data_IF_045419888314
#
_entry.id   IF_045419888314
#
_cell.length_a   1.000
_cell.length_b   1.000
_cell.length_c   1.000
_cell.angle_alpha   90.00
_cell.angle_beta   90.00
_cell.angle_gamma   90.00
#
_symmetry.space_group_name_H-M   'P 1'
#
loop_
_entity.id
_entity.type
_entity.pdbx_description
1 polymer ?
#
# COMPACT_ATOMS: atom_id res chain seq x y z
N UNK A 1 9.35 11.83 -23.77
CA UNK A 1 9.41 12.93 -22.81
C UNK A 1 8.47 12.76 -22.20
N UNK A 2 8.89 12.32 -20.31
CA UNK A 2 7.55 12.61 -19.57
C UNK A 2 7.70 13.82 -18.71
N UNK A 3 6.29 14.53 -18.29
CA UNK A 3 6.72 15.11 -16.81
C UNK A 3 6.32 14.80 -15.54
N UNK A 4 6.92 15.76 -14.85
CA UNK A 4 6.42 15.44 -13.55
C UNK A 4 6.30 16.85 -12.61
N UNK A 5 5.49 17.15 -12.19
CA UNK A 5 4.67 18.13 -11.06
C UNK A 5 4.71 17.50 -9.98
N UNK A 6 5.29 18.29 -8.92
CA UNK A 6 5.04 17.74 -7.72
C UNK A 6 4.51 19.44 -6.49
N UNK A 7 3.90 19.25 -5.74
CA UNK A 7 3.51 20.39 -4.65
C UNK A 7 3.44 19.40 -3.06
N UNK A 8 3.95 19.87 -2.02
CA UNK A 8 3.82 19.07 -0.76
C UNK A 8 3.67 20.67 -0.18
N UNK A 9 3.09 20.06 1.04
CA UNK A 9 3.06 21.16 2.42
C UNK A 9 3.24 20.20 3.10
N UNK A 10 4.31 20.40 4.18
CA UNK A 10 4.70 19.85 5.63
C UNK A 10 4.70 20.89 6.48
N UNK A 11 3.91 20.35 7.65
CA UNK A 11 3.70 20.99 9.19
C UNK A 11 3.86 20.63 9.88
N UNK A 12 4.46 21.28 11.31
CA UNK A 12 4.61 21.06 12.60
C UNK A 12 3.59 21.96 13.03
N UNK A 13 2.29 21.62 14.55
CA UNK A 13 1.45 21.57 15.34
C UNK A 13 2.29 21.25 16.90
N UNK A 14 1.63 21.81 17.44
CA UNK A 14 2.03 21.48 19.48
C UNK A 14 0.97 22.08 20.37
N UNK A 15 1.08 20.94 21.13
CA UNK A 15 0.46 21.78 22.42
C UNK A 15 0.88 20.84 23.12
N UNK A 16 0.36 20.91 24.58
CA UNK A 16 0.95 20.39 26.17
C UNK A 16 1.66 19.14 26.47
N UNK A 17 1.10 18.15 25.44
CA UNK A 17 1.24 16.55 25.17
C UNK A 17 2.62 16.66 23.94
N UNK A 18 3.13 17.95 23.49
CA UNK A 18 4.20 17.73 22.83
C UNK A 18 4.10 18.54 20.95
N UNK A 19 5.03 18.15 20.09
CA UNK A 19 5.02 18.69 18.79
C UNK A 19 5.12 17.52 17.99
N UNK A 20 3.88 17.77 16.65
CA UNK A 20 3.60 16.44 16.13
C UNK A 20 3.74 17.31 14.64
N UNK A 21 4.17 16.05 13.67
CA UNK A 21 4.50 17.00 12.31
C UNK A 21 3.76 15.68 11.26
N UNK A 22 3.17 16.07 10.00
CA UNK A 22 2.15 15.57 9.43
C UNK A 22 2.62 16.57 8.12
N UNK A 23 2.40 16.01 6.77
CA UNK A 23 2.53 16.51 5.40
C UNK A 23 1.47 16.06 4.36
N UNK A 24 1.03 16.58 3.41
CA UNK A 24 -0.08 16.50 2.35
C UNK A 24 0.89 17.05 0.99
N UNK A 25 0.72 15.69 -0.37
CA UNK A 25 1.08 16.79 -1.19
C UNK A 25 0.23 15.53 -2.38
N UNK A 26 0.48 16.20 -3.84
CA UNK A 26 0.13 16.02 -4.88
C UNK A 26 1.08 15.84 -6.21
N UNK A 27 0.77 14.84 -7.24
CA UNK A 27 1.60 14.75 -8.12
C UNK A 27 1.26 14.21 -9.10
N UNK A 28 1.37 15.20 -10.55
CA UNK A 28 0.37 15.01 -11.52
C UNK A 28 1.69 15.30 -12.79
N UNK A 29 1.02 14.84 -13.99
CA UNK A 29 1.41 14.43 -15.59
C UNK A 29 1.68 15.77 -16.34
N UNK A 30 0.59 16.66 -15.62
CA UNK A 30 0.46 18.04 -16.70
C UNK A 30 0.04 19.09 -15.33
N UNK A 31 0.58 20.21 -15.18
CA UNK A 31 0.31 21.23 -14.19
C UNK A 31 -1.24 21.90 -13.83
N UNK A 32 -1.78 21.65 -15.07
CA UNK A 32 -3.07 21.77 -15.18
C UNK A 32 -4.30 20.87 -14.67
N UNK A 33 -4.15 19.81 -14.44
CA UNK A 33 -4.08 18.57 -12.96
C UNK A 33 -4.24 18.92 -12.05
N UNK A 34 -3.14 19.71 -11.35
CA UNK A 34 -3.14 20.30 -10.05
C UNK A 34 -4.62 20.41 -9.29
N UNK A 35 -4.74 19.68 -8.19
CA UNK A 35 -6.03 20.28 -7.14
C UNK A 35 -5.58 21.68 -7.10
N UNK A 36 -6.63 22.47 -6.68
CA UNK A 36 -6.23 24.33 -5.58
C UNK A 36 -5.27 23.95 -4.80
N UNK A 37 -4.04 24.71 -4.86
CA UNK A 37 -2.99 24.77 -4.00
C UNK A 37 -3.66 25.01 -2.80
N UNK A 38 -4.63 25.47 -2.05
CA UNK A 38 -5.03 25.85 -0.43
C UNK A 38 -5.50 24.82 -0.14
N UNK A 39 -6.44 23.75 -1.11
CA UNK A 39 -6.51 22.61 -0.34
C UNK A 39 -5.32 21.10 -0.06
N UNK A 40 -4.04 21.01 -0.76
CA UNK A 40 -2.66 21.26 0.17
C UNK A 40 -2.29 21.36 1.22
N UNK A 41 -2.53 23.13 1.63
CA UNK A 41 -2.35 22.85 2.79
C UNK A 41 -2.84 22.97 3.70
N UNK A 42 -4.14 22.88 3.34
CA UNK A 42 -5.75 22.73 4.49
C UNK A 42 -5.29 21.16 4.63
N UNK A 43 -5.32 20.15 4.08
CA UNK A 43 -5.27 18.94 3.79
C UNK A 43 -3.82 18.33 4.91
N UNK A 44 -2.37 19.17 4.70
CA UNK A 44 -1.09 18.93 5.58
C UNK A 44 -1.43 19.12 6.68
N UNK A 45 -2.52 20.62 6.66
CA UNK A 45 -3.01 21.40 8.19
C UNK A 45 -3.70 20.12 9.52
N UNK A 46 -5.16 20.04 8.86
CA UNK A 46 -5.72 18.64 9.33
C UNK A 46 -5.07 17.24 9.49
N UNK A 47 -4.34 16.70 9.06
CA UNK A 47 -3.30 15.97 8.94
C UNK A 47 -2.46 15.71 10.20
N UNK A 48 -1.84 17.39 10.18
CA UNK A 48 -0.82 17.27 11.20
C UNK A 48 -1.49 17.74 12.92
N UNK A 49 -2.76 18.48 12.58
CA UNK A 49 -3.64 18.63 14.15
C UNK A 49 -4.14 17.19 14.62
N UNK A 50 -4.65 16.95 14.21
CA UNK A 50 -5.22 15.40 14.23
C UNK A 50 -4.52 14.41 14.73
N UNK A 51 -3.03 14.62 14.40
CA UNK A 51 -2.08 13.94 15.35
C UNK A 51 -1.74 14.32 16.86
N UNK A 52 -2.23 15.09 17.25
CA UNK A 52 -2.11 16.19 18.59
C UNK A 52 -2.76 15.17 19.82
N UNK A 53 -1.93 15.19 20.74
CA UNK A 53 -2.70 14.47 21.96
C UNK A 53 -2.73 13.06 21.61
N UNK A 54 -1.79 12.11 21.24
CA UNK A 54 -1.45 10.73 20.74
C UNK A 54 -1.19 10.19 21.93
N UNK A 55 -1.91 8.49 21.99
CA UNK A 55 -1.66 7.88 23.32
C UNK A 55 -1.27 6.58 22.67
N UNK A 56 -0.51 5.85 23.67
CA UNK A 56 -0.47 4.41 23.78
C UNK A 56 -1.37 3.32 23.82
N UNK A 57 -0.87 2.35 23.27
CA UNK A 57 -2.17 1.33 23.10
C UNK A 57 -1.39 0.54 24.00
N UNK A 58 -1.45 -0.46 25.06
CA UNK A 58 -2.19 -1.91 25.13
C UNK A 58 -1.26 -2.92 24.53
N UNK A 59 -0.76 -3.55 24.45
CA UNK A 59 -0.42 -4.79 23.40
C UNK A 59 -2.06 -5.69 23.51
N UNK A 60 -2.11 -5.62 22.18
CA UNK A 60 -3.31 -6.73 21.83
C UNK A 60 -3.18 -7.07 20.37
N UNK A 61 -4.20 -8.01 20.09
CA UNK A 61 -4.94 -7.92 18.80
C UNK A 61 -5.92 -7.12 17.91
N UNK A 62 -6.09 -7.01 16.88
CA UNK A 62 -6.89 -6.13 17.16
C UNK A 62 -7.50 -6.11 14.70
N UNK A 63 -8.32 -5.79 14.45
CA UNK A 63 -8.56 -5.56 12.96
C UNK A 63 -8.14 -4.06 12.88
N UNK A 64 -6.93 -3.66 11.92
CA UNK A 64 -6.41 -2.88 11.19
C UNK A 64 -6.60 -2.68 9.98
N UNK A 65 -6.92 -1.33 9.80
CA UNK A 65 -7.34 -0.04 8.56
C UNK A 65 -5.96 -0.18 7.92
N UNK A 66 -4.99 0.02 6.56
CA UNK A 66 -4.44 0.90 6.66
C UNK A 66 -5.11 1.70 5.54
N UNK A 67 -4.90 3.27 5.86
CA UNK A 67 -5.11 4.08 4.39
C UNK A 67 -4.02 3.90 3.44
N UNK A 68 -4.81 4.47 2.13
CA UNK A 68 -4.49 3.90 1.24
C UNK A 68 -2.92 4.43 0.74
N UNK A 69 -2.15 5.43 1.46
CA UNK A 69 -0.78 5.68 1.36
C UNK A 69 0.01 4.42 1.68
N UNK A 70 -0.77 3.78 2.86
CA UNK A 70 0.18 2.55 3.66
C UNK A 70 -0.16 1.68 3.10
N UNK A 71 -1.54 1.23 2.85
CA UNK A 71 -2.01 -0.24 1.70
C UNK A 71 -1.22 -0.24 0.84
N UNK A 72 -0.70 1.04 -0.11
CA UNK A 72 0.53 0.82 -0.90
C UNK A 72 1.61 -0.12 -0.98
N UNK A 73 2.17 0.28 0.34
CA UNK A 73 3.26 -0.44 0.90
C UNK A 73 3.02 -2.19 1.12
N UNK A 74 1.83 -2.57 1.37
CA UNK A 74 1.69 -3.96 1.74
C UNK A 74 1.83 -4.54 -0.05
N UNK A 75 1.12 -3.49 -1.14
CA UNK A 75 0.76 -4.57 -2.03
C UNK A 75 2.18 -4.49 -2.86
N UNK A 76 3.07 -3.47 -2.19
CA UNK A 76 4.47 -3.24 -2.69
C UNK A 76 5.27 -4.38 -2.75
N UNK A 77 5.17 -4.65 -1.13
CA UNK A 77 5.60 -5.93 -0.80
C UNK A 77 5.80 -7.54 -0.91
N UNK A 78 4.44 -7.58 -1.34
CA UNK A 78 3.30 -8.39 -2.11
C UNK A 78 4.19 -8.75 -4.00
N UNK A 79 4.38 -7.39 -4.47
CA UNK A 79 5.38 -6.97 -6.00
C UNK A 79 6.74 -7.88 -6.03
N UNK A 80 7.02 -6.87 -4.62
CA UNK A 80 8.29 -7.43 -4.32
C UNK A 80 8.51 -8.92 -4.44
N UNK A 81 7.86 -9.67 -3.64
CA UNK A 81 7.86 -11.11 -3.48
C UNK A 81 7.48 -11.78 -4.37
N UNK A 82 6.87 -11.09 -5.41
CA UNK A 82 6.65 -11.93 -7.17
C UNK A 82 7.44 -11.25 -7.91
N UNK A 83 8.68 -10.39 -8.07
CA UNK A 83 9.76 -9.87 -8.64
C UNK A 83 10.99 -11.20 -8.71
N UNK A 84 11.62 -11.08 -10.04
CA UNK A 84 12.42 -12.10 -10.47
C UNK A 84 13.30 -12.69 -10.07
N UNK A 85 14.02 -11.23 -9.21
CA UNK A 85 14.88 -11.43 -8.96
C UNK A 85 15.02 -11.46 -7.17
N UNK A 86 13.47 -11.89 -6.30
CA UNK A 86 13.44 -12.30 -5.33
C UNK A 86 13.46 -14.08 -5.90
N UNK A 87 12.91 -14.33 -6.48
CA UNK A 87 12.20 -15.58 -7.15
C UNK A 87 13.22 -16.12 -7.26
N UNK A 88 14.22 -16.15 -8.11
CA UNK A 88 15.34 -17.00 -8.55
C UNK A 88 16.61 -16.90 -7.85
N UNK A 89 16.67 -15.77 -6.97
CA UNK A 89 17.66 -16.60 -5.66
C UNK A 89 16.87 -17.60 -4.15
N UNK A 90 15.74 -17.59 -4.32
CA UNK A 90 14.88 -18.27 -3.61
C UNK A 90 14.66 -17.06 -2.33
N UNK A 91 14.52 -16.05 -2.40
CA UNK A 91 14.83 -15.09 -1.48
C UNK A 91 13.28 -14.65 -1.31
N UNK A 92 12.22 -15.38 -1.47
CA UNK A 92 10.81 -14.93 -1.24
C UNK A 92 9.88 -16.10 -0.99
N UNK A 93 8.74 -15.73 0.02
CA UNK A 93 7.95 -16.30 0.54
C UNK A 93 7.04 -17.13 -0.44
N UNK A 94 6.92 -16.47 -2.01
CA UNK A 94 6.02 -16.68 -2.95
C UNK A 94 6.79 -17.58 -4.14
N UNK A 95 8.11 -17.99 -3.85
CA UNK A 95 8.80 -19.25 -4.92
C UNK A 95 7.41 -20.59 -5.06
N UNK A 96 7.70 -20.67 -6.23
CA UNK A 96 6.41 -21.55 -6.53
C UNK A 96 4.79 -21.49 -6.55
N UNK A 97 4.45 -20.26 -6.51
CA UNK A 97 3.32 -19.57 -6.08
C UNK A 97 2.44 -19.30 -6.93
N UNK A 98 2.45 -19.82 -8.45
CA UNK A 98 2.10 -19.52 -9.68
C UNK A 98 0.81 -19.86 -9.97
N UNK A 99 -0.30 -20.08 -9.86
CA UNK A 99 -1.67 -20.25 -9.90
C UNK A 99 -2.45 -20.69 -8.44
N UNK A 100 -1.90 -20.92 -7.27
CA UNK A 100 -1.54 -20.71 -6.17
C UNK A 100 -2.60 -19.31 -5.61
N UNK A 101 -3.37 -19.79 -4.39
CA UNK A 101 -4.45 -18.85 -3.76
C UNK A 101 -3.29 -17.95 -2.98
N UNK A 102 -3.08 -16.96 -2.88
CA UNK A 102 -2.65 -15.96 -2.13
C UNK A 102 -3.05 -14.55 -1.59
N UNK A 103 -4.86 -14.27 -2.01
CA UNK A 103 -5.12 -13.46 -1.86
C UNK A 103 -7.03 -14.37 -1.13
N UNK A 104 -8.05 -13.17 -0.85
CA UNK A 104 -8.90 -13.44 -0.71
C UNK A 104 -9.57 -13.71 -2.62
N UNK A 105 -10.66 -14.59 -2.64
CA UNK A 105 -11.18 -14.69 -3.85
C UNK A 105 -11.96 -13.53 -4.58
N UNK A 106 -12.11 -12.51 -3.97
CA UNK A 106 -12.56 -11.45 -4.40
C UNK A 106 -11.43 -10.64 -4.75
N UNK A 107 -10.37 -10.47 -4.28
CA UNK A 107 -9.19 -9.17 -4.42
C UNK A 107 -8.50 -9.88 -6.02
N UNK A 108 -8.64 -8.83 -7.11
CA UNK A 108 -8.02 -9.09 -8.25
C UNK A 108 -7.13 -8.03 -8.71
N UNK A 109 -5.84 -8.31 -9.16
CA UNK A 109 -4.91 -6.60 -8.94
C UNK A 109 -4.52 -7.30 -10.83
N UNK A 110 -4.28 -6.23 -11.31
CA UNK A 110 -4.24 -5.95 -12.83
C UNK A 110 -3.00 -5.11 -12.61
N UNK A 111 -2.19 -5.36 -13.99
CA UNK A 111 -0.93 -4.04 -14.20
C UNK A 111 -1.68 -3.42 -16.13
N UNK A 112 -1.60 -1.93 -15.84
CA UNK A 112 -2.29 -1.10 -17.00
C UNK A 112 -1.09 -0.60 -17.24
N UNK A 113 -0.05 -0.61 -18.06
CA UNK A 113 0.96 0.23 -18.29
C UNK A 113 0.63 1.12 -19.60
N UNK A 114 -0.86 0.92 -20.05
CA UNK A 114 -0.89 2.33 -21.48
C UNK A 114 -1.64 3.54 -21.05
N UNK A 115 -1.81 3.81 -19.31
CA UNK A 115 -2.78 4.48 -18.87
C UNK A 115 -2.13 5.79 -19.46
N UNK A 116 -3.12 6.46 -20.13
CA UNK A 116 -2.58 7.75 -20.65
C UNK A 116 -2.47 8.92 -19.24
N UNK A 117 -1.24 9.37 -19.58
CA UNK A 117 -0.62 10.09 -18.46
C UNK A 117 -0.64 9.60 -16.89
N UNK A 118 -0.56 7.86 -16.57
CA UNK A 118 -0.40 7.51 -15.79
C UNK A 118 1.17 7.54 -15.12
N UNK A 119 0.58 7.47 -13.84
CA UNK A 119 2.39 7.94 -13.17
C UNK A 119 3.21 6.35 -13.35
N UNK A 120 2.78 5.22 -13.61
CA UNK A 120 3.74 4.15 -14.23
C UNK A 120 3.25 4.22 -15.70
N UNK A 121 3.50 4.66 -16.47
CA UNK A 121 2.79 4.04 -17.87
C UNK A 121 4.08 4.13 -18.73
N UNK A 122 4.41 3.05 -18.91
CA UNK A 122 5.51 3.15 -20.26
C UNK A 122 4.72 2.26 -21.20
N UNK A 123 5.53 2.21 -22.65
CA UNK A 123 5.21 1.64 -23.37
C UNK A 123 6.46 0.17 -23.35
N UNK A 124 7.33 0.21 -23.31
CA UNK A 124 8.41 -1.30 -23.00
C UNK A 124 8.90 -0.60 -21.95
N UNK A 125 9.69 -1.94 -21.28
CA UNK A 125 10.46 -1.83 -20.40
C UNK A 125 12.15 -1.64 -20.30
N UNK A 126 12.80 -1.62 -19.43
CA UNK A 126 14.16 -1.05 -19.41
C UNK A 126 15.31 -1.86 -20.59
N UNK A 127 14.33 -3.11 -20.89
CA UNK A 127 15.07 -3.98 -21.75
C UNK A 127 14.53 -3.81 -23.26
N UNK A 128 13.41 -3.16 -23.79
CA UNK A 128 12.81 -2.32 -24.82
C UNK A 128 11.58 -3.42 -24.90
N UNK A 129 11.51 -4.44 -23.90
CA UNK A 129 9.66 -5.36 -24.52
C UNK A 129 8.76 -5.26 -24.19
N UNK A 130 8.52 -4.31 -25.55
CA UNK A 130 6.47 -3.96 -25.40
C UNK A 130 6.03 -4.46 -23.85
N UNK A 131 5.31 -3.54 -22.87
CA UNK A 131 4.69 -3.77 -21.75
C UNK A 131 2.94 -4.07 -22.47
N UNK A 132 2.13 -5.18 -21.59
CA UNK A 132 1.04 -5.30 -22.05
C UNK A 132 0.07 -5.03 -20.84
N UNK A 133 -1.22 -5.09 -20.76
CA UNK A 133 -2.40 -5.26 -20.02
C UNK A 133 -2.23 -6.83 -19.42
N UNK A 134 -2.05 -6.83 -18.04
CA UNK A 134 -2.14 -8.19 -17.56
C UNK A 134 -2.23 -8.22 -16.39
N UNK A 135 -3.20 -9.45 -16.18
CA UNK A 135 -3.52 -9.69 -14.47
C UNK A 135 -2.20 -10.11 -13.66
N UNK A 136 -2.01 -9.59 -12.42
CA UNK A 136 -0.74 -10.07 -11.46
C UNK A 136 -1.96 -11.38 -10.50
N UNK A 137 -2.48 -10.66 -9.71
CA UNK A 137 -3.64 -11.75 -9.02
C UNK A 137 -5.27 -11.86 -9.85
N UNK A 138 -5.71 -13.42 -10.18
CA UNK A 138 -6.99 -13.35 -10.15
C UNK A 138 -7.51 -14.10 -9.30
N UNK A 139 -8.80 -13.68 -9.53
CA UNK A 139 -9.77 -14.21 -8.22
C UNK A 139 -8.93 -14.62 -6.65
N UNK A 140 -8.12 -14.01 -6.23
CA UNK A 140 -7.10 -14.46 -5.03
C UNK A 140 -6.14 -14.70 -5.83
N UNK A 141 -5.58 -15.47 -6.72
CA UNK A 141 -4.62 -16.56 -7.29
C UNK A 141 -3.42 -15.78 -8.12
N UNK A 142 -2.36 -15.99 -7.85
CA UNK A 142 -1.52 -15.51 -8.12
C UNK A 142 -1.24 -15.99 -9.60
N UNK A 143 -1.46 -14.92 -10.43
CA UNK A 143 -1.70 -15.26 -12.02
C UNK A 143 -0.35 -15.09 -12.75
N UNK A 144 0.54 -14.56 -12.17
CA UNK A 144 2.14 -14.51 -13.16
C UNK A 144 3.13 -13.60 -12.32
N UNK A 145 4.43 -14.05 -12.57
CA UNK A 145 5.41 -13.21 -11.69
C UNK A 145 5.82 -12.13 -12.86
N UNK A 146 7.02 -11.07 -12.15
CA UNK A 146 7.27 -9.99 -12.23
C UNK A 146 8.56 -9.90 -13.08
N UNK A 147 8.94 -10.42 -14.13
CA UNK A 147 10.21 -11.07 -14.79
C UNK A 147 10.47 -9.84 -16.18
N UNK A 148 11.87 -9.51 -15.88
CA UNK A 148 12.82 -9.12 -17.12
C UNK A 148 13.43 -10.49 -18.28
N UNK A 149 14.13 -9.80 -18.86
CA UNK A 149 14.61 -11.23 -19.43
C UNK A 149 15.62 -12.05 -18.77
N UNK A 150 16.42 -11.49 -17.99
CA UNK A 150 17.66 -12.23 -17.19
C UNK A 150 17.11 -13.49 -16.31
N UNK A 151 16.14 -12.54 -15.27
CA UNK A 151 15.67 -13.57 -14.12
C UNK A 151 14.14 -14.73 -14.70
N UNK A 152 13.68 -14.15 -16.02
CA UNK A 152 12.46 -15.42 -16.98
C UNK A 152 13.44 -16.53 -17.35
N UNK A 153 14.93 -15.97 -18.04
CA UNK A 153 15.77 -17.06 -18.53
C UNK A 153 16.30 -17.85 -17.33
N UNK A 154 17.01 -17.29 -15.65
CA UNK A 154 16.96 -18.33 -14.40
C UNK A 154 15.90 -19.23 -14.13
N UNK A 155 14.74 -18.68 -14.51
CA UNK A 155 13.26 -19.61 -14.02
C UNK A 155 12.92 -20.26 -15.17
N UNK A 156 13.65 -20.39 -16.59
CA UNK A 156 12.82 -21.22 -17.49
C UNK A 156 11.54 -20.49 -18.41
N UNK A 157 11.73 -19.42 -17.87
CA UNK A 157 10.28 -18.65 -17.78
C UNK A 157 10.56 -17.72 -19.09
N UNK A 158 9.42 -16.87 -19.76
CA UNK A 158 9.55 -15.51 -20.40
C UNK A 158 9.45 -14.36 -19.83
N UNK A 159 9.87 -13.47 -20.20
CA UNK A 159 9.38 -11.80 -19.52
C UNK A 159 8.36 -11.59 -20.07
N UNK A 160 7.87 -11.18 -18.79
CA UNK A 160 6.81 -10.20 -18.61
C UNK A 160 6.74 -8.51 -18.96
N UNK A 161 7.97 -8.10 -19.71
CA UNK A 161 7.85 -6.64 -19.66
C UNK A 161 7.60 -5.70 -18.27
N UNK A 162 8.75 -6.46 -17.16
CA UNK A 162 9.13 -5.75 -16.18
C UNK A 162 9.92 -5.88 -15.97
N UNK A 163 11.01 -6.22 -16.81
CA UNK A 163 12.39 -5.11 -16.62
C UNK A 163 12.21 -3.89 -15.66
N UNK A 164 12.77 -3.63 -14.89
CA UNK A 164 12.46 -1.82 -14.13
C UNK A 164 11.22 -1.90 -13.34
N UNK A 165 10.66 -2.64 -13.14
CA UNK A 165 9.37 -2.85 -12.48
C UNK A 165 8.17 -2.78 -12.95
N UNK A 166 7.04 -2.42 -12.48
CA UNK A 166 5.46 -2.34 -12.61
C UNK A 166 5.35 -1.49 -13.32
N UNK A 167 3.68 -1.38 -14.19
CA UNK A 167 3.65 -0.07 -15.27
C UNK A 167 1.67 0.12 -14.51
N UNK A 168 1.63 0.72 -13.91
CA UNK A 168 0.37 0.89 -13.15
C UNK A 168 -0.63 -0.31 -12.81
N UNK A 169 -0.53 -0.85 -11.52
CA UNK A 169 -0.79 -1.82 -11.01
C UNK A 169 -1.91 -1.03 -10.13
N UNK A 170 -3.20 -1.93 -10.19
CA UNK A 170 -4.37 -1.37 -9.72
C UNK A 170 -5.21 -2.66 -8.90
N UNK A 171 -5.27 -2.28 -7.59
CA UNK A 171 -6.30 -3.21 -6.58
C UNK A 171 -7.50 -2.72 -7.16
N UNK A 172 -8.38 -3.99 -7.13
CA UNK A 172 -9.97 -4.11 -7.09
C UNK A 172 -10.11 -3.48 -5.97
N UNK A 173 -11.32 -2.78 -5.98
CA UNK A 173 -12.15 -2.01 -4.55
C UNK A 173 -13.18 -2.40 -4.70
N UNK A 174 -13.93 -2.25 -3.36
CA UNK A 174 -15.82 -2.33 -3.38
C UNK A 174 -15.91 -1.43 -3.34
N UNK A 175 -17.52 -1.18 -2.66
CA UNK A 175 -18.01 0.12 -2.74
C UNK A 175 -17.89 1.10 -1.24
N UNK A 176 -17.32 0.29 -0.25
CA UNK A 176 -17.37 0.88 1.04
C UNK A 176 -16.19 2.18 0.91
N UNK A 177 -16.39 3.52 1.17
CA UNK A 177 -15.38 4.08 1.43
C UNK A 177 -15.09 4.26 2.76
N UNK A 178 -13.69 4.90 2.90
CA UNK A 178 -13.32 5.17 4.29
C UNK A 178 -14.39 4.89 5.41
N UNK A 179 -15.28 5.76 5.71
CA UNK A 179 -16.07 5.53 6.91
C UNK A 179 -16.70 5.21 6.95
N UNK A 180 -17.13 3.35 5.88
CA UNK A 180 -17.61 2.42 5.70
C UNK A 180 -16.89 2.10 6.18
N UNK A 181 -15.76 1.71 5.80
CA UNK A 181 -14.45 0.28 6.43
C UNK A 181 -14.40 0.48 7.96
N UNK A 182 -15.01 2.09 8.37
CA UNK A 182 -14.32 2.39 9.56
C UNK A 182 -15.80 1.52 10.71
N UNK A 183 -17.09 2.15 10.15
CA UNK A 183 -18.04 1.23 10.37
C UNK A 183 -17.90 -0.05 10.49
N UNK A 184 -17.36 -0.90 9.56
CA UNK A 184 -17.21 -2.37 9.39
C UNK A 184 -16.56 -2.85 10.17
N UNK A 185 -15.19 -2.01 10.63
CA UNK A 185 -14.31 -2.26 11.23
C UNK A 185 -14.55 -2.78 12.55
N UNK A 186 -15.15 -1.57 13.03
CA UNK A 186 -15.87 -1.64 15.05
C UNK A 186 -14.74 -0.85 15.75
N UNK A 187 -14.09 -1.89 16.26
CA UNK A 187 -13.38 -1.29 16.91
C UNK A 187 -11.74 -1.67 16.53
N UNK A 188 -10.65 -0.58 16.41
CA UNK A 188 -9.75 -1.82 15.66
C UNK A 188 -8.78 -0.24 15.91
N UNK A 189 -7.72 -0.39 14.40
CA UNK A 189 -6.86 0.86 14.50
C UNK A 189 -6.62 0.84 12.92
N UNK A 190 -6.22 2.16 13.13
CA UNK A 190 -6.15 3.09 11.25
C UNK A 190 -4.55 3.12 11.75
N UNK A 191 -4.06 2.91 10.79
CA UNK A 191 -2.84 3.01 10.53
C UNK A 191 -2.41 3.96 8.96
N UNK A 192 -1.94 5.34 9.39
CA UNK A 192 -1.96 6.43 8.46
C UNK A 192 -0.02 6.34 8.08
N UNK A 193 0.52 5.79 9.33
CA UNK A 193 1.98 6.20 9.06
C UNK A 193 2.97 4.98 9.73
N UNK A 194 3.99 4.33 8.99
CA UNK A 194 4.86 3.01 8.88
C UNK A 194 6.52 3.35 9.32
N UNK A 195 7.16 2.91 10.29
CA UNK A 195 8.46 3.70 10.78
C UNK A 195 9.25 2.26 10.26
N UNK A 196 10.15 2.15 9.99
CA UNK A 196 11.18 1.40 10.11
C UNK A 196 11.41 0.08 8.91
N UNK A 197 12.60 -0.72 8.94
CA UNK A 197 12.67 -1.75 7.73
C UNK A 197 12.62 -2.86 8.18
N UNK A 198 11.33 -3.60 8.98
CA UNK A 198 11.44 -4.71 9.36
C UNK A 198 10.33 -5.33 9.08
N UNK A 199 11.07 -5.82 7.90
CA UNK A 199 9.84 -6.65 6.36
C UNK A 199 10.93 -8.10 5.92
N UNK A 200 10.77 -9.03 6.18
CA UNK A 200 11.69 -10.11 5.64
C UNK A 200 11.19 -10.58 4.63
N UNK A 201 10.80 -10.63 3.24
CA UNK A 201 10.86 -11.13 2.22
C UNK A 201 11.03 -12.99 2.09
N UNK A 202 11.96 -13.02 2.68
CA UNK A 202 12.61 -14.56 2.55
C UNK A 202 11.00 -15.23 3.32
N UNK A 203 11.17 -14.51 4.40
CA UNK A 203 10.12 -15.83 4.94
C UNK A 203 8.47 -14.79 5.09
N UNK A 204 8.49 -13.63 5.19
CA UNK A 204 7.05 -13.47 4.92
C UNK A 204 7.20 -12.32 6.62
N UNK A 205 8.08 -12.20 7.49
CA UNK A 205 7.94 -11.88 8.38
C UNK A 205 7.98 -10.38 8.65
N UNK A 206 6.58 -10.05 9.26
CA UNK A 206 6.45 -8.23 9.01
C UNK A 206 6.37 -7.66 10.66
N UNK A 207 7.49 -6.57 11.22
CA UNK A 207 6.85 -5.81 11.98
C UNK A 207 7.57 -4.31 11.36
N UNK A 208 6.74 -3.14 11.55
CA UNK A 208 7.03 -2.09 11.63
C UNK A 208 6.52 -1.24 12.68
N UNK A 209 7.10 -0.03 12.99
CA UNK A 209 6.83 0.85 13.90
C UNK A 209 5.18 1.41 13.50
N UNK A 210 4.30 2.15 13.65
CA UNK A 210 2.57 2.66 13.50
C UNK A 210 2.48 3.52 13.98
N UNK A 211 1.63 4.83 13.55
CA UNK A 211 0.95 5.75 14.16
C UNK A 211 -0.53 5.61 13.24
N UNK A 212 -1.35 6.29 13.85
CA UNK A 212 -2.62 6.29 13.11
C UNK A 212 -3.66 6.83 14.48
N UNK A 213 -5.11 6.40 14.28
CA UNK A 213 -6.28 6.54 15.31
C UNK A 213 -6.58 5.41 15.70
N UNK A 214 -6.83 5.30 16.71
CA UNK A 214 -7.95 4.11 17.45
C UNK A 214 -9.14 4.24 17.13
N UNK A 215 -10.02 3.04 16.74
CA UNK A 215 -11.59 3.73 16.53
C UNK A 215 -12.14 2.67 17.66
N UNK A 216 -13.04 3.15 17.63
CA UNK A 216 -14.52 2.79 18.46
C UNK A 216 -15.83 2.77 18.17
N UNK A 217 -16.17 1.64 17.98
CA UNK A 217 -17.93 1.41 17.67
C UNK A 217 -18.29 2.12 15.73
N UNK A 218 -16.96 2.23 15.48
CA UNK A 218 -16.89 2.80 13.75
C UNK A 218 -16.72 4.28 13.56
N UNK A 219 -16.04 5.06 14.63
CA UNK A 219 -15.43 6.26 14.83
C UNK A 219 -14.24 6.29 15.58
N UNK A 220 -13.78 7.39 14.42
CA UNK A 220 -11.93 7.62 15.18
C UNK A 220 -12.28 8.60 16.72
N UNK A 221 -11.58 7.68 17.52
CA UNK A 221 -11.59 7.64 19.15
C UNK A 221 -10.56 9.08 19.47
N UNK A 222 -9.11 8.43 19.30
CA UNK A 222 -8.09 9.54 19.28
C UNK A 222 -6.68 9.21 18.21
N UNK A 223 -5.97 9.74 18.37
CA UNK A 223 -4.74 9.40 17.97
C UNK A 223 -3.85 8.80 18.70
N UNK A 224 -3.38 7.75 17.81
CA UNK A 224 -2.24 6.91 18.40
C UNK A 224 -0.44 7.00 17.78
N UNK A 225 0.03 6.85 18.74
CA UNK A 225 1.74 6.25 18.51
C UNK A 225 2.57 5.55 19.32
N UNK A 226 3.55 5.63 19.28
CA UNK A 226 4.67 4.59 19.57
C UNK A 226 4.10 2.94 19.48
N UNK A 227 3.48 2.85 18.96
CA UNK A 227 3.36 1.10 18.41
C UNK A 227 4.09 0.33 17.50
N UNK A 228 3.92 -0.94 17.45
CA UNK A 228 4.43 -1.42 16.83
C UNK A 228 3.51 -2.67 15.96
N UNK A 229 3.12 -2.80 15.18
CA UNK A 229 2.27 -3.93 14.60
C UNK A 229 3.31 -5.04 13.77
N UNK A 230 2.55 -6.37 14.11
CA UNK A 230 3.42 -7.80 14.10
C UNK A 230 2.41 -8.55 13.35
N UNK A 231 2.70 -9.33 12.35
CA UNK A 231 1.99 -10.38 11.57
C UNK A 231 3.12 -11.28 10.35
N UNK A 232 2.67 -11.84 9.83
CA UNK A 232 3.37 -12.31 8.55
C UNK A 232 2.34 -12.21 7.06
N UNK A 233 3.30 -11.52 6.27
CA UNK A 233 2.71 -11.39 5.13
C UNK A 233 1.66 -11.91 4.39
N UNK A 234 1.66 -13.12 4.48
CA UNK A 234 1.23 -14.13 3.55
C UNK A 234 -0.08 -14.27 4.61
N UNK A 235 -0.37 -14.68 5.68
CA UNK A 235 -1.30 -13.93 7.12
C UNK A 235 -2.19 -12.85 6.22
N UNK A 236 -1.37 -11.82 6.54
CA UNK A 236 -1.77 -10.56 5.70
C UNK A 236 -2.99 -10.31 4.50
N UNK A 237 -2.06 -11.24 3.62
CA UNK A 237 -2.56 -10.98 2.05
C UNK A 237 -3.83 -11.75 2.28
N UNK A 238 -3.91 -13.07 3.07
CA UNK A 238 -4.66 -13.96 2.76
C UNK A 238 -5.92 -13.64 3.75
N UNK A 239 -5.91 -12.62 4.52
CA UNK A 239 -6.55 -12.21 5.74
C UNK A 239 -7.31 -10.61 5.77
N UNK A 240 -7.46 -10.26 4.16
CA UNK A 240 -7.76 -8.84 3.56
C UNK A 240 -9.26 -9.25 3.83
N UNK A 241 -9.98 -8.34 4.54
CA UNK A 241 -11.67 -8.44 4.50
C UNK A 241 -12.04 -7.18 3.78
N UNK A 242 -12.04 -6.34 3.21
CA UNK A 242 -11.84 -5.21 2.22
C UNK A 242 -10.81 -4.60 1.79
N UNK A 243 -11.12 -4.03 0.66
CA UNK A 243 -10.64 -2.40 0.03
C UNK A 243 -11.89 -2.00 -0.42
N UNK A 244 -11.31 -0.30 0.19
CA UNK A 244 -12.05 0.41 -0.12
C UNK A 244 -12.08 1.02 -1.42
N UNK A 245 -12.99 2.29 -1.61
CA UNK A 245 -12.69 2.97 -2.69
C UNK A 245 -12.30 4.29 -2.71
N UNK A 246 -11.49 4.48 -1.56
CA UNK A 246 -11.12 5.60 -1.15
C UNK A 246 -9.55 5.76 -2.13
N UNK A 247 -9.30 5.32 -3.35
CA UNK A 247 -8.14 4.90 -3.93
C UNK A 247 -7.21 6.17 -4.44
N UNK A 248 -5.78 5.85 -3.97
CA UNK A 248 -4.70 6.84 -4.08
C UNK A 248 -4.01 6.56 -5.30
N UNK A 249 -4.90 7.89 -6.23
CA UNK A 249 -4.21 7.38 -7.93
C UNK A 249 -2.79 8.41 -7.78
N UNK A 250 -2.25 9.47 -6.76
CA UNK A 250 -0.21 9.95 -6.79
C UNK A 250 0.60 8.99 -7.26
N UNK A 251 0.59 7.45 -6.89
CA UNK A 251 1.25 6.80 -7.44
C UNK A 251 0.91 5.51 -8.43
N UNK A 252 1.92 4.50 -9.45
CA UNK A 252 2.06 3.67 -10.11
C UNK A 252 1.59 2.22 -9.26
N UNK A 253 0.82 2.18 -7.72
CA UNK A 253 0.18 1.40 -7.25
C UNK A 253 -1.03 2.20 -6.65
N UNK A 254 -2.13 1.67 -7.21
CA UNK A 254 -3.19 2.16 -7.23
C UNK A 254 -4.24 1.50 -6.48
N UNK A 255 -4.43 1.65 -4.87
CA UNK A 255 -5.46 0.94 -3.93
C UNK A 255 -5.69 1.72 -3.14
N UNK A 256 -7.05 1.70 -2.80
CA UNK A 256 -7.89 2.27 -1.10
C UNK A 256 -7.46 1.58 -0.09
N UNK A 257 -7.86 2.17 1.09
CA UNK A 257 -8.00 1.70 2.11
C UNK A 257 -8.14 -0.06 2.38
N UNK A 258 -6.73 -0.84 3.29
CA UNK A 258 -7.19 -2.20 3.18
C UNK A 258 -7.55 -2.56 4.54
N UNK A 259 -8.32 -3.10 4.64
CA UNK A 259 -9.00 -3.37 6.32
C UNK A 259 -8.41 -5.32 6.15
N UNK A 260 -7.50 -5.32 7.29
CA UNK A 260 -7.14 -6.74 7.60
C UNK A 260 -7.92 -7.36 8.61
N UNK A 261 -8.22 -8.32 9.25
CA UNK A 261 -8.43 -9.07 10.02
C UNK A 261 -7.82 -8.95 11.32
N UNK A 262 -7.25 -9.33 11.86
CA UNK A 262 -6.10 -9.20 12.72
C UNK A 262 -4.79 -9.20 12.40
N UNK A 263 -4.36 -7.97 13.28
CA UNK A 263 -2.82 -7.74 13.80
C UNK A 263 -2.58 -8.12 15.14
N UNK A 264 -1.14 -8.05 15.49
CA UNK A 264 -0.43 -8.11 16.32
C UNK A 264 -0.13 -6.40 16.79
N UNK A 265 -0.60 -5.81 17.51
CA UNK A 265 -0.42 -4.50 18.21
C UNK A 265 0.34 -4.69 19.25
N UNK A 266 1.80 -4.08 19.35
CA UNK A 266 2.64 -3.89 20.56
C UNK A 266 2.76 -2.46 20.93
N UNK A 267 2.44 -1.97 22.13
CA UNK A 267 2.56 -0.72 23.04
C UNK A 267 2.88 -0.97 24.19
N UNK A 268 2.99 -0.02 25.19
CA UNK A 268 3.24 0.16 26.69
C UNK A 268 2.06 0.51 27.46
#
# INVERSE_FOLDING_TARGET
RDTRHMISAALLAEDASGMQRDYWYESVRCADDFPDVESIGRKAAERTVARLGARKLDTRQCPVLFTPPVARSLIGNFLSAISGGALYRRASFLVDHIGKPVFPEFVQIVERPHIRRGPGSAAFDIEGVATRDSDVVSNGRLARYLLGSYSARKLGMRSTGNAGGVHNIIVSNGDEDFAALLRRMGSGLVVTELMGQGVSLVTGDYSRGASGFWVENGEIAYPVEEITIASNLREMLANIVAVGSDVDRRSHVMTGSILLDRLTVAGA
#
